data_IF_164582966639
#
_entry.id   IF_164582966639
#
_cell.length_a   1.000
_cell.length_b   1.000
_cell.length_c   1.000
_cell.angle_alpha   90.00
_cell.angle_beta   90.00
_cell.angle_gamma   90.00
#
_symmetry.space_group_name_H-M   'P 1'
#
loop_
_entity.id
_entity.type
_entity.pdbx_description
1 polymer ?
#
# COMPACT_ATOMS: atom_id res chain seq x y z
N UNK A 1 -10.75 25.65 -27.79
CA UNK A 1 -9.81 25.34 -26.49
C UNK A 1 -10.51 26.62 -25.64
N UNK A 2 -11.54 27.60 -25.74
CA UNK A 2 -12.31 28.25 -25.58
C UNK A 2 -13.93 27.80 -25.34
N UNK A 3 -14.48 28.76 -24.40
CA UNK A 3 -16.39 28.25 -24.25
C UNK A 3 -16.72 29.58 -23.72
N UNK A 4 -17.59 29.93 -24.26
CA UNK A 4 -19.05 30.62 -24.14
C UNK A 4 -18.65 31.51 -25.71
N UNK A 5 -19.44 32.68 -25.86
CA UNK A 5 -19.39 33.19 -26.91
C UNK A 5 -18.39 33.83 -26.90
N UNK A 6 -18.11 34.90 -25.85
CA UNK A 6 -16.88 35.72 -25.69
C UNK A 6 -15.43 35.01 -25.88
N UNK A 7 -15.24 33.82 -26.06
CA UNK A 7 -14.58 32.62 -25.96
C UNK A 7 -13.21 33.04 -24.81
N UNK A 8 -13.47 33.09 -24.14
CA UNK A 8 -12.41 33.00 -22.79
C UNK A 8 -11.87 31.87 -22.39
N UNK A 9 -10.66 31.83 -22.41
CA UNK A 9 -9.84 30.87 -21.78
C UNK A 9 -9.45 30.93 -19.91
N UNK A 10 -10.43 29.81 -19.31
CA UNK A 10 -10.40 30.62 -17.76
C UNK A 10 -8.97 30.59 -17.53
N UNK A 11 -8.60 31.16 -16.30
CA UNK A 11 -7.35 31.10 -15.63
C UNK A 11 -7.04 29.60 -15.28
N UNK A 12 -5.78 28.98 -15.87
CA UNK A 12 -5.16 27.94 -15.51
C UNK A 12 -3.83 28.37 -15.10
N UNK A 13 -3.42 27.66 -13.81
CA UNK A 13 -1.97 26.77 -13.49
C UNK A 13 -1.71 26.17 -13.97
N UNK A 14 -0.18 25.69 -13.75
CA UNK A 14 0.52 24.93 -14.45
C UNK A 14 0.30 23.27 -14.25
N UNK A 15 -0.40 22.71 -13.57
CA UNK A 15 -1.05 21.25 -12.89
C UNK A 15 -2.54 21.49 -14.13
N UNK A 16 -3.19 22.25 -13.82
CA UNK A 16 -4.88 22.56 -14.37
C UNK A 16 -4.28 22.45 -16.18
N UNK A 17 -3.76 23.45 -16.45
CA UNK A 17 -2.94 23.75 -18.01
C UNK A 17 -2.57 22.00 -18.55
N UNK A 18 -2.03 21.47 -17.69
CA UNK A 18 -1.59 19.84 -18.12
C UNK A 18 -2.60 18.95 -18.18
N UNK A 19 -3.47 18.57 -16.90
CA UNK A 19 -4.49 17.76 -16.87
C UNK A 19 -5.67 17.94 -16.99
N UNK A 20 -6.14 19.13 -17.50
CA UNK A 20 -7.50 19.46 -18.13
C UNK A 20 -7.50 20.16 -19.56
N UNK A 21 -8.39 19.17 -20.72
CA UNK A 21 -9.03 19.87 -21.30
C UNK A 21 -7.92 20.28 -22.66
N UNK A 22 -8.44 20.91 -23.58
CA UNK A 22 -7.66 21.47 -24.51
C UNK A 22 -7.16 21.02 -25.26
N UNK A 23 -6.47 21.54 -26.55
CA UNK A 23 -6.20 20.90 -28.15
C UNK A 23 -5.26 19.89 -27.84
N UNK A 24 -4.81 18.83 -28.14
CA UNK A 24 -3.50 18.06 -28.10
C UNK A 24 -2.74 18.71 -28.65
N UNK A 25 -2.36 19.57 -29.65
CA UNK A 25 -1.44 20.35 -30.40
C UNK A 25 -0.78 21.41 -29.54
N UNK A 26 -1.55 21.99 -28.68
CA UNK A 26 -0.98 23.05 -27.61
C UNK A 26 -0.05 22.45 -26.27
N UNK A 27 -0.23 21.10 -26.54
CA UNK A 27 0.54 20.37 -25.03
C UNK A 27 1.80 19.56 -25.45
N UNK A 28 2.16 20.07 -27.12
CA UNK A 28 3.51 19.32 -27.47
C UNK A 28 4.30 20.31 -27.41
N UNK A 29 5.32 19.91 -26.82
CA UNK A 29 7.28 20.33 -26.65
C UNK A 29 7.03 21.58 -27.61
N UNK A 30 7.80 22.62 -28.03
CA UNK A 30 8.65 23.33 -29.31
C UNK A 30 9.10 22.68 -30.32
N UNK A 31 9.14 22.15 -31.56
CA UNK A 31 9.89 21.96 -32.12
C UNK A 31 11.52 22.24 -32.16
N UNK A 32 12.72 21.77 -32.11
CA UNK A 32 13.86 21.72 -31.86
C UNK A 32 14.74 21.47 -32.64
N UNK A 33 14.15 21.54 -33.93
CA UNK A 33 14.91 21.11 -34.95
C UNK A 33 15.10 19.64 -36.08
N UNK A 34 14.67 18.71 -35.10
CA UNK A 34 14.81 17.22 -35.31
C UNK A 34 13.91 16.62 -35.64
N UNK A 35 12.67 17.39 -35.14
CA UNK A 35 11.35 16.95 -34.93
C UNK A 35 10.70 17.15 -36.74
N UNK A 36 10.25 15.89 -36.91
CA UNK A 36 9.45 15.20 -38.41
C UNK A 36 8.26 14.66 -38.52
N UNK A 37 7.08 14.76 -40.01
CA UNK A 37 5.98 14.68 -39.68
C UNK A 37 5.47 13.44 -39.22
N UNK A 38 6.72 12.34 -39.10
CA UNK A 38 6.28 11.13 -38.26
C UNK A 38 6.92 10.76 -36.86
N UNK A 39 7.18 11.57 -35.93
CA UNK A 39 8.33 12.25 -34.96
C UNK A 39 7.82 12.67 -34.16
N UNK A 40 6.69 13.98 -34.76
CA UNK A 40 6.26 14.69 -33.48
C UNK A 40 4.58 14.70 -34.14
N UNK A 41 3.35 14.76 -33.31
CA UNK A 41 2.57 14.89 -33.51
C UNK A 41 2.37 16.28 -33.82
N UNK A 42 1.37 17.34 -34.90
CA UNK A 42 1.02 18.03 -35.79
C UNK A 42 -0.27 18.64 -35.47
N UNK A 43 -1.22 19.71 -35.47
CA UNK A 43 -2.80 19.75 -35.85
C UNK A 43 -3.02 19.98 -37.35
N UNK A 44 -1.82 20.27 -37.92
CA UNK A 44 -1.98 20.39 -39.26
C UNK A 44 -0.78 20.38 -39.72
N UNK A 45 -0.76 20.53 -41.42
CA UNK A 45 0.98 20.72 -42.22
C UNK A 45 0.58 21.62 -42.86
N UNK A 46 1.59 22.97 -42.83
CA UNK A 46 2.03 23.94 -43.65
C UNK A 46 2.55 23.65 -44.90
N UNK A 47 2.02 23.72 -46.25
CA UNK A 47 2.31 23.53 -48.05
C UNK A 47 2.92 24.89 -48.45
N UNK A 48 4.03 24.97 -48.64
CA UNK A 48 4.55 26.25 -49.39
C UNK A 48 4.95 25.59 -50.64
N UNK A 49 3.99 26.37 -51.96
CA UNK A 49 4.06 25.45 -53.45
C UNK A 49 4.22 26.74 -54.25
N UNK A 50 4.99 26.27 -55.29
CA UNK A 50 4.74 27.37 -56.21
C UNK A 50 4.47 26.39 -57.66
N UNK A 51 3.78 26.55 -58.82
CA UNK A 51 3.57 26.19 -59.73
C UNK A 51 3.94 26.61 -61.26
N UNK A 52 5.33 26.39 -61.11
CA UNK A 52 6.06 26.36 -62.24
C UNK A 52 5.23 26.11 -63.60
N UNK A 53 5.00 27.44 -64.14
CA UNK A 53 4.60 27.80 -65.78
C UNK A 53 2.92 28.43 -65.48
N UNK A 54 2.16 28.25 -64.38
CA UNK A 54 1.44 28.63 -64.23
C UNK A 54 1.28 30.28 -63.32
N UNK A 55 2.27 29.96 -62.29
CA UNK A 55 2.62 30.87 -61.81
C UNK A 55 3.26 32.08 -62.57
N UNK A 56 4.32 31.81 -63.64
CA UNK A 56 4.68 33.07 -64.75
C UNK A 56 3.68 33.35 -65.51
N UNK A 57 2.74 32.63 -66.06
CA UNK A 57 1.38 33.23 -66.72
C UNK A 57 0.65 34.35 -66.08
N UNK A 58 0.19 34.18 -64.86
CA UNK A 58 -0.55 34.53 -63.74
C UNK A 58 0.04 35.97 -62.57
N UNK A 59 1.39 35.69 -63.29
CA UNK A 59 2.17 36.86 -61.60
C UNK A 59 2.44 36.12 -60.67
N UNK A 60 2.06 35.00 -60.42
CA UNK A 60 1.99 34.42 -59.00
C UNK A 60 3.53 34.09 -58.21
N UNK A 61 3.34 34.31 -56.97
CA UNK A 61 4.86 34.03 -55.98
C UNK A 61 4.48 32.44 -55.48
N UNK A 62 3.60 31.97 -55.83
CA UNK A 62 3.21 31.12 -54.87
C UNK A 62 1.85 30.84 -54.02
N UNK A 63 1.79 29.44 -53.45
CA UNK A 63 0.63 29.40 -52.64
C UNK A 63 0.99 29.10 -51.08
N UNK A 64 0.55 29.26 -49.99
CA UNK A 64 0.59 28.74 -48.91
C UNK A 64 -0.51 27.73 -48.69
N UNK A 65 -0.76 26.42 -48.30
CA UNK A 65 -1.28 25.86 -48.17
C UNK A 65 -1.89 25.24 -46.64
N UNK A 66 -2.84 25.45 -46.19
CA UNK A 66 -3.06 24.49 -45.19
C UNK A 66 -3.75 23.17 -44.75
N UNK A 67 -3.08 22.29 -44.46
CA UNK A 67 -3.43 20.47 -44.83
C UNK A 67 -3.59 19.99 -43.27
N UNK A 68 -4.42 18.76 -43.63
CA UNK A 68 -4.16 17.58 -42.57
C UNK A 68 -2.95 17.32 -42.27
N UNK A 69 -2.92 16.99 -40.71
CA UNK A 69 -1.56 16.48 -40.50
C UNK A 69 -1.16 14.92 -41.14
N UNK A 70 -2.02 14.46 -41.71
CA UNK A 70 -1.49 13.35 -42.75
C UNK A 70 -1.63 13.33 -44.08
N UNK A 71 -1.46 14.29 -44.63
CA UNK A 71 -1.39 14.70 -45.98
C UNK A 71 -0.75 14.02 -46.23
N UNK A 72 -0.49 13.60 -47.46
CA UNK A 72 0.36 12.94 -48.30
C UNK A 72 1.77 13.67 -49.18
N UNK A 73 2.14 14.34 -48.55
CA UNK A 73 3.64 15.27 -48.63
C UNK A 73 4.40 15.27 -47.72
N UNK A 74 5.70 15.91 -47.73
CA UNK A 74 5.96 14.85 -49.25
C UNK A 74 6.58 13.89 -49.72
N UNK A 75 5.72 12.56 -48.67
CA UNK A 75 6.08 11.37 -48.79
C UNK A 75 4.40 10.81 -48.79
N UNK A 76 4.40 9.66 -49.48
CA UNK A 76 2.89 8.58 -49.14
C UNK A 76 3.22 7.46 -49.01
N UNK A 77 1.71 6.98 -48.86
CA UNK A 77 2.20 5.63 -48.25
C UNK A 77 2.66 4.45 -49.48
N UNK A 78 3.11 3.11 -48.71
CA UNK A 78 4.05 2.55 -49.48
C UNK A 78 3.05 2.23 -51.34
N UNK A 79 3.73 2.11 -52.10
CA UNK A 79 3.07 1.22 -53.44
C UNK A 79 2.05 0.65 -53.32
N UNK A 80 0.64 0.75 -53.48
CA UNK A 80 -0.36 0.03 -53.62
C UNK A 80 -1.41 -0.01 -52.28
N UNK A 81 -1.18 0.73 -51.62
CA UNK A 81 -1.92 1.65 -50.44
C UNK A 81 -2.28 3.24 -50.78
N UNK A 82 -3.94 3.16 -50.11
CA UNK A 82 -3.98 4.41 -50.60
C UNK A 82 -3.27 5.62 -50.32
N UNK A 83 -2.90 6.71 -50.75
CA UNK A 83 -1.85 7.55 -50.39
C UNK A 83 -2.57 8.44 -48.94
N UNK A 84 -3.70 8.78 -49.48
CA UNK A 84 -4.34 9.80 -48.51
C UNK A 84 -5.35 8.68 -47.33
N UNK A 85 -5.55 8.79 -46.27
CA UNK A 85 -4.75 9.16 -45.13
C UNK A 85 -3.40 8.75 -44.97
N UNK A 86 -2.42 8.97 -44.53
CA UNK A 86 -0.96 9.02 -44.62
C UNK A 86 -0.53 8.07 -42.86
N UNK A 87 -0.41 6.54 -42.93
CA UNK A 87 -0.06 6.11 -41.68
C UNK A 87 0.51 6.01 -41.11
N UNK A 88 1.63 6.65 -41.21
CA UNK A 88 3.69 6.86 -40.49
C UNK A 88 3.07 8.60 -39.88
N UNK A 89 1.88 9.51 -40.43
CA UNK A 89 1.69 10.91 -39.51
C UNK A 89 1.46 10.75 -38.31
N UNK A 90 2.30 10.97 -37.55
CA UNK A 90 1.34 11.35 -35.76
C UNK A 90 0.50 12.66 -35.82
N UNK A 91 -0.27 12.70 -35.31
CA UNK A 91 -1.48 13.89 -35.22
C UNK A 91 -2.21 14.41 -34.40
N UNK A 92 -1.80 15.70 -34.09
CA UNK A 92 -2.70 15.97 -32.52
C UNK A 92 -3.59 17.24 -32.69
N UNK A 93 -4.64 16.50 -33.05
CA UNK A 93 -6.10 17.02 -33.79
C UNK A 93 -7.26 16.94 -33.06
N UNK A 94 -6.82 16.06 -31.77
CA UNK A 94 -8.09 15.68 -30.87
C UNK A 94 -7.81 16.56 -29.84
N UNK A 95 -8.77 16.32 -29.09
CA UNK A 95 -9.23 17.03 -27.64
C UNK A 95 -8.30 16.29 -26.61
N UNK A 96 -8.06 16.85 -25.52
CA UNK A 96 -8.12 16.13 -24.64
C UNK A 96 -8.72 15.73 -23.20
N UNK A 97 -9.71 15.12 -23.66
CA UNK A 97 -11.06 14.85 -22.50
C UNK A 97 -12.26 15.44 -22.90
N UNK A 98 -12.00 16.44 -23.01
CA UNK A 98 -13.31 17.46 -22.53
C UNK A 98 -12.48 19.03 -23.46
N UNK A 99 -13.30 19.29 -24.56
CA UNK A 99 -13.17 21.27 -25.52
C UNK A 99 -12.51 21.86 -24.41
N UNK A 100 -13.18 22.04 -23.31
CA UNK A 100 -13.26 23.46 -22.63
C UNK A 100 -11.88 23.08 -21.43
N UNK A 101 -10.98 24.08 -21.12
CA UNK A 101 -10.08 24.10 -20.19
C UNK A 101 -11.19 24.28 -19.10
N UNK A 102 -10.43 24.64 -17.71
CA UNK A 102 -11.00 24.79 -16.24
C UNK A 102 -10.41 25.13 -15.21
N UNK A 103 -10.45 26.03 -14.77
CA UNK A 103 -9.14 26.23 -13.51
C UNK A 103 -9.17 25.18 -12.16
N UNK A 104 -10.01 23.94 -12.85
CA UNK A 104 -9.83 22.91 -11.32
C UNK A 104 -9.49 21.42 -12.12
N UNK A 105 -9.26 20.77 -11.73
CA UNK A 105 -9.17 19.51 -11.81
C UNK A 105 -9.34 18.35 -10.50
N UNK A 106 -10.53 17.40 -11.21
CA UNK A 106 -11.41 16.79 -9.92
C UNK A 106 -10.80 15.36 -10.42
N UNK A 107 -9.73 15.02 -11.65
CA UNK A 107 -9.67 13.76 -11.32
C UNK A 107 -8.39 12.70 -10.45
N UNK A 108 -8.83 12.11 -10.25
CA UNK A 108 -7.60 11.57 -9.36
C UNK A 108 -6.20 11.08 -10.51
N UNK A 109 -5.14 11.33 -10.02
CA UNK A 109 -4.05 11.60 -10.98
C UNK A 109 -2.78 10.73 -9.85
N UNK A 110 -2.24 9.47 -9.78
CA UNK A 110 -1.37 9.00 -9.16
C UNK A 110 0.08 10.22 -9.41
N UNK A 111 0.61 10.29 -8.32
CA UNK A 111 2.32 10.60 -8.46
C UNK A 111 2.85 9.15 -8.65
N UNK A 112 3.48 8.76 -9.94
CA UNK A 112 4.66 7.55 -9.97
C UNK A 112 6.18 8.32 -9.82
N UNK A 113 7.22 7.59 -9.42
CA UNK A 113 8.35 8.12 -9.16
C UNK A 113 8.86 8.38 -10.48
N UNK A 114 8.16 7.62 -11.72
CA UNK A 114 9.07 7.97 -13.14
C UNK A 114 7.34 9.05 -13.72
N UNK A 115 6.99 9.56 -13.01
CA UNK A 115 5.87 10.52 -13.70
C UNK A 115 6.73 11.82 -13.78
N UNK A 116 7.13 12.19 -15.30
CA UNK A 116 7.09 13.21 -15.91
C UNK A 116 6.31 14.07 -15.21
N UNK A 117 4.89 14.03 -15.17
CA UNK A 117 3.85 15.12 -14.88
C UNK A 117 3.50 15.08 -13.35
N UNK A 118 3.14 15.97 -12.65
CA UNK A 118 2.67 16.04 -11.07
C UNK A 118 1.36 15.50 -10.99
N UNK A 119 0.99 14.50 -10.40
CA UNK A 119 -0.10 14.55 -9.84
C UNK A 119 -1.03 14.91 -8.61
N UNK A 120 -2.34 14.53 -7.86
CA UNK A 120 -2.58 14.96 -7.25
C UNK A 120 -2.90 14.26 -5.65
N UNK A 121 -2.21 12.68 -5.71
CA UNK A 121 -1.84 11.78 -4.46
C UNK A 121 -0.79 10.66 -5.08
N UNK A 122 0.19 9.79 -3.55
CA UNK A 122 1.29 9.14 -3.87
C UNK A 122 0.57 7.98 -4.08
N UNK A 123 -0.29 7.80 -2.53
CA UNK A 123 -0.84 6.88 -2.05
C UNK A 123 -2.28 6.70 -2.07
N UNK A 124 -3.16 5.25 -2.67
CA UNK A 124 -4.19 5.19 -2.92
C UNK A 124 -4.97 5.80 -1.23
N UNK A 125 -4.79 5.68 -0.28
CA UNK A 125 -5.02 5.67 1.00
C UNK A 125 -5.37 6.99 1.24
N UNK A 126 -4.99 8.24 0.22
CA UNK A 126 -5.12 9.51 0.69
C UNK A 126 -6.55 9.73 -0.26
N UNK A 127 -6.85 9.02 -1.73
CA UNK A 127 -8.04 9.22 -1.97
C UNK A 127 -8.98 8.33 -2.06
N UNK A 128 -8.62 6.82 -0.96
CA UNK A 128 -9.95 6.10 -0.80
C UNK A 128 -8.75 5.21 0.65
N UNK A 129 -9.49 5.04 1.61
CA UNK A 129 -9.37 4.23 2.65
C UNK A 129 -10.53 3.79 2.87
N UNK A 130 -10.47 2.34 3.52
CA UNK A 130 -11.17 1.86 4.59
C UNK A 130 -10.62 1.54 6.22
N UNK A 131 -11.41 0.94 7.26
CA UNK A 131 -10.77 0.35 8.51
C UNK A 131 -11.40 -0.57 8.26
N UNK A 132 -10.47 -1.92 9.35
CA UNK A 132 -11.15 -3.23 9.04
C UNK A 132 -10.18 -3.82 8.21
N UNK A 133 -9.23 -4.87 8.37
CA UNK A 133 -8.79 -5.69 7.83
C UNK A 133 -9.22 -7.20 8.09
N UNK A 134 -10.03 -7.59 9.31
CA UNK A 134 -10.51 -8.87 9.55
C UNK A 134 -12.00 -8.36 8.41
N UNK A 135 -12.30 -7.49 8.02
CA UNK A 135 -13.87 -7.60 7.51
C UNK A 135 -13.01 -7.62 5.62
N UNK A 136 -12.19 -6.81 5.58
CA UNK A 136 -11.62 -6.44 4.22
C UNK A 136 -10.21 -7.29 4.17
N UNK A 137 -10.30 -8.80 4.30
CA UNK A 137 -9.08 -9.42 4.41
C UNK A 137 -8.15 -9.42 2.98
N UNK A 138 -7.50 -8.34 2.16
CA UNK A 138 -6.96 -8.66 0.65
C UNK A 138 -5.87 -9.41 1.20
N UNK A 139 -5.05 -9.12 1.93
CA UNK A 139 -3.63 -9.86 2.22
C UNK A 139 -4.01 -11.30 1.70
N UNK A 140 -5.00 -11.68 2.94
CA UNK A 140 -5.31 -13.18 2.84
C UNK A 140 -5.82 -13.98 1.70
N UNK A 141 -6.87 -12.82 1.10
CA UNK A 141 -7.48 -13.50 -0.14
C UNK A 141 -6.45 -13.48 -1.50
N UNK A 142 -5.41 -12.26 -1.26
CA UNK A 142 -3.99 -12.22 -2.60
C UNK A 142 -3.58 -13.41 -2.03
N UNK A 143 -3.35 -13.43 -0.95
CA UNK A 143 -1.73 -14.84 -0.82
C UNK A 143 -2.35 -15.50 0.35
N UNK A 144 -2.92 -16.67 0.47
CA UNK A 144 -3.51 -17.15 1.41
C UNK A 144 -2.16 -18.34 1.59
N UNK A 145 -1.98 -18.25 3.21
CA UNK A 145 -0.55 -19.12 3.84
C UNK A 145 -1.27 -20.79 4.05
N UNK A 146 -0.40 -21.56 3.86
CA UNK A 146 -0.52 -22.65 4.46
C UNK A 146 -0.38 -22.74 5.85
N UNK A 147 -2.01 -23.30 6.34
CA UNK A 147 -2.46 -22.96 7.92
C UNK A 147 -1.86 -24.45 8.78
N UNK A 148 -1.52 -24.70 9.78
CA UNK A 148 -1.15 -26.03 10.13
C UNK A 148 -2.15 -26.46 10.57
N UNK A 149 -2.31 -28.28 10.07
CA UNK A 149 -3.98 -28.97 10.22
C UNK A 149 -4.59 -28.89 11.60
N UNK A 150 -3.38 -29.25 12.41
CA UNK A 150 -3.15 -29.20 14.20
C UNK A 150 -4.13 -28.32 14.83
N UNK A 151 -4.01 -26.99 14.10
CA UNK A 151 -4.88 -25.65 14.42
C UNK A 151 -6.40 -25.91 14.68
N UNK A 152 -6.52 -27.05 13.83
CA UNK A 152 -8.30 -27.50 13.26
C UNK A 152 -8.96 -28.53 13.62
N UNK A 153 -8.16 -29.53 14.72
CA UNK A 153 -8.99 -30.59 15.23
C UNK A 153 -9.82 -30.60 16.09
N UNK A 154 -10.39 -31.77 16.53
CA UNK A 154 -11.31 -32.01 17.09
C UNK A 154 -12.43 -30.63 17.88
N UNK A 155 -12.55 -29.88 18.98
CA UNK A 155 -13.29 -29.25 19.01
C UNK A 155 -12.87 -27.26 18.17
N UNK A 156 -11.62 -27.29 17.78
CA UNK A 156 -11.17 -26.68 17.11
C UNK A 156 -11.29 -26.12 15.69
N UNK A 157 -12.16 -26.31 15.34
CA UNK A 157 -12.78 -26.25 13.81
C UNK A 157 -13.02 -24.98 13.41
N UNK A 158 -12.83 -24.02 13.95
CA UNK A 158 -13.43 -22.89 13.28
C UNK A 158 -12.00 -22.04 14.02
N UNK A 159 -10.57 -22.46 14.63
CA UNK A 159 -9.96 -21.53 15.05
C UNK A 159 -9.15 -20.31 14.04
N UNK A 160 -9.68 -18.87 14.40
CA UNK A 160 -8.70 -17.51 14.01
C UNK A 160 -7.46 -17.11 14.39
N UNK A 161 -7.04 -18.22 15.49
CA UNK A 161 -5.59 -17.02 16.41
C UNK A 161 -4.94 -18.86 16.20
N UNK A 162 -3.58 -18.79 15.56
CA UNK A 162 -2.66 -20.44 14.95
C UNK A 162 -1.55 -20.38 16.65
N UNK A 163 -1.34 -19.08 16.88
CA UNK A 163 -0.21 -19.31 17.90
C UNK A 163 -1.23 -18.51 18.82
N UNK A 164 -0.60 -19.16 20.19
CA UNK A 164 -0.86 -19.08 21.73
C UNK A 164 0.36 -18.71 22.68
N UNK A 165 -0.55 -18.46 23.66
CA UNK A 165 0.67 -17.81 24.69
C UNK A 165 1.79 -18.92 24.90
N UNK A 166 1.51 -20.24 25.10
CA UNK A 166 2.27 -21.38 25.18
C UNK A 166 3.16 -21.94 24.37
N UNK A 167 2.78 -21.09 23.06
CA UNK A 167 3.90 -21.34 21.97
C UNK A 167 5.14 -19.94 22.19
N UNK A 168 5.30 -18.88 22.97
CA UNK A 168 6.39 -18.59 23.49
C UNK A 168 7.34 -18.89 24.04
N UNK A 169 8.65 -19.60 22.94
CA UNK A 169 9.87 -20.20 23.08
C UNK A 169 10.74 -19.65 24.35
N UNK A 170 11.43 -20.56 25.32
CA UNK A 170 12.14 -20.36 26.49
C UNK A 170 13.20 -21.44 25.60
N UNK A 171 14.42 -21.01 26.65
CA UNK A 171 15.53 -21.43 26.31
C UNK A 171 16.12 -22.69 26.92
N UNK A 172 15.65 -22.81 27.71
CA UNK A 172 16.04 -23.80 29.16
C UNK A 172 14.60 -25.02 28.95
N UNK A 173 15.17 -26.27 29.20
CA UNK A 173 14.27 -27.06 29.61
C UNK A 173 13.53 -28.06 28.45
N UNK A 174 13.45 -27.02 27.30
CA UNK A 174 12.79 -27.81 26.21
C UNK A 174 11.65 -27.23 26.20
N UNK A 175 11.16 -25.95 25.07
CA UNK A 175 9.89 -25.77 24.83
C UNK A 175 9.61 -26.92 23.48
N UNK A 176 7.95 -27.34 23.90
CA UNK A 176 7.39 -28.04 22.63
C UNK A 176 6.72 -27.73 21.79
N UNK A 177 7.00 -27.37 20.33
CA UNK A 177 6.28 -26.74 19.68
C UNK A 177 4.52 -27.63 19.70
N UNK A 178 3.74 -26.46 20.24
CA UNK A 178 2.21 -27.30 19.80
C UNK A 178 1.49 -27.23 18.55
N UNK A 179 2.18 -26.34 17.72
CA UNK A 179 1.70 -26.14 16.18
C UNK A 179 2.88 -25.55 15.20
N UNK A 180 2.55 -26.40 13.71
CA UNK A 180 3.78 -25.94 13.49
C UNK A 180 3.80 -24.57 12.93
N UNK A 181 4.90 -23.68 12.85
CA UNK A 181 4.60 -22.47 12.26
C UNK A 181 4.29 -22.47 10.94
N UNK A 182 3.14 -21.48 11.05
CA UNK A 182 2.93 -20.94 9.16
C UNK A 182 3.72 -19.17 8.64
N UNK A 183 3.68 -19.20 7.64
CA UNK A 183 4.21 -18.06 7.20
C UNK A 183 3.78 -16.66 7.57
N UNK A 184 4.57 -15.96 8.39
CA UNK A 184 3.22 -14.48 8.77
C UNK A 184 3.64 -13.64 7.69
N UNK A 185 4.36 -13.99 6.39
CA UNK A 185 4.63 -12.38 5.67
C UNK A 185 3.73 -12.09 4.68
N UNK A 186 3.05 -12.86 4.82
CA UNK A 186 1.55 -12.39 3.81
C UNK A 186 1.05 -10.92 4.63
N UNK A 187 0.79 -11.18 5.51
CA UNK A 187 0.13 -9.95 6.12
C UNK A 187 1.07 -9.05 6.42
N UNK A 188 2.45 -8.51 5.69
CA UNK A 188 3.18 -7.83 5.51
C UNK A 188 3.45 -7.25 3.60
N UNK A 189 2.12 -7.35 3.39
CA UNK A 189 2.25 -7.23 1.77
C UNK A 189 1.89 -5.76 1.54
N UNK A 190 2.24 -4.80 -0.08
CA UNK A 190 2.59 -3.92 -0.24
C UNK A 190 1.55 -3.37 -0.94
N UNK A 191 0.99 -4.46 -1.60
CA UNK A 191 -0.36 -3.95 -2.85
C UNK A 191 -1.26 -3.04 -2.76
N UNK A 192 -1.50 -3.49 -2.07
CA UNK A 192 -2.51 -1.90 -1.46
C UNK A 192 -2.70 -0.90 -0.38
N UNK A 193 -2.69 -0.18 0.32
CA UNK A 193 -1.81 0.23 1.70
C UNK A 193 -3.59 1.23 1.91
N UNK A 194 -4.91 0.64 0.97
CA UNK A 194 -5.96 1.67 1.45
C UNK A 194 -6.60 1.07 2.69
N UNK A 195 -6.66 -0.56 3.01
CA UNK A 195 -7.32 -1.15 4.57
C UNK A 195 -5.83 -0.87 5.60
N UNK A 196 -6.47 -0.11 6.26
CA UNK A 196 -6.20 0.59 7.56
C UNK A 196 -6.38 -0.39 8.73
N UNK A 197 -5.21 -1.63 9.60
CA UNK A 197 -5.71 -1.88 10.43
C UNK A 197 -5.89 -1.20 11.66
N UNK A 198 -6.83 -1.38 12.53
CA UNK A 198 -7.39 -1.27 13.81
C UNK A 198 -6.52 -2.17 14.82
N UNK A 199 -5.68 -1.91 15.80
CA UNK A 199 -5.11 -2.87 16.58
C UNK A 199 -5.23 -1.96 18.52
N UNK A 200 -5.89 -2.82 19.01
CA UNK A 200 -5.92 -2.81 20.32
C UNK A 200 -4.80 -3.58 21.15
N UNK A 201 -4.06 -2.69 21.75
CA UNK A 201 -3.22 -3.86 22.80
C UNK A 201 -2.61 -2.69 23.69
N UNK A 202 -2.97 -3.38 25.40
CA UNK A 202 -3.04 -2.47 26.23
C UNK A 202 -3.08 -3.51 27.63
N UNK A 203 -1.91 -4.34 28.31
CA UNK A 203 -0.60 -3.44 27.98
C UNK A 203 0.26 -3.52 27.06
N UNK A 204 -0.24 -4.21 26.16
CA UNK A 204 0.82 -4.42 24.92
C UNK A 204 2.31 -5.91 24.99
N UNK A 205 2.16 -6.82 24.12
CA UNK A 205 2.86 -8.25 24.83
C UNK A 205 2.63 -8.38 23.00
N UNK A 206 4.04 -9.63 23.13
CA UNK A 206 3.98 -10.91 21.85
C UNK A 206 2.62 -11.09 21.38
N UNK A 207 1.78 -11.57 22.43
CA UNK A 207 0.49 -12.50 22.75
C UNK A 207 -0.80 -11.48 21.89
N UNK A 208 -0.36 -10.03 22.16
CA UNK A 208 -1.61 -8.97 21.82
C UNK A 208 -0.59 -8.05 20.47
N UNK A 209 0.15 -8.27 19.98
CA UNK A 209 0.69 -7.31 18.75
C UNK A 209 1.43 -8.12 18.07
N UNK A 210 2.14 -9.57 18.08
CA UNK A 210 2.70 -10.20 16.88
C UNK A 210 1.98 -10.78 15.67
N UNK A 211 2.41 -10.66 14.67
CA UNK A 211 1.56 -11.42 13.89
C UNK A 211 0.70 -12.84 13.37
N UNK A 212 1.75 -13.57 14.29
CA UNK A 212 1.51 -15.00 14.50
C UNK A 212 0.40 -14.94 15.22
N UNK A 213 0.17 -14.18 16.28
CA UNK A 213 -0.52 -14.36 17.67
C UNK A 213 -1.73 -13.43 17.55
N UNK A 214 -2.22 -12.86 16.53
CA UNK A 214 -2.84 -12.18 16.41
C UNK A 214 -3.91 -12.79 14.94
N UNK A 215 -5.27 -12.73 15.11
CA UNK A 215 -5.75 -14.06 13.62
C UNK A 215 -5.05 -13.53 12.17
N UNK A 216 -5.31 -14.79 11.78
CA UNK A 216 -4.75 -15.35 10.46
C UNK A 216 -5.36 -14.35 9.09
N UNK A 217 -6.49 -13.75 9.69
CA UNK A 217 -7.36 -13.33 8.07
C UNK A 217 -6.56 -11.67 7.96
N UNK A 218 -6.56 -11.12 9.18
CA UNK A 218 -6.53 -9.31 9.20
C UNK A 218 -5.48 -8.98 10.07
N UNK A 219 -4.64 -9.39 10.84
CA UNK A 219 -4.02 -9.22 11.75
C UNK A 219 -4.02 -8.20 12.67
N UNK A 220 -6.22 -8.51 13.39
CA UNK A 220 -6.29 -7.35 13.90
C UNK A 220 -6.57 -7.69 15.14
N UNK A 221 -7.05 -8.90 15.68
CA UNK A 221 -7.62 -9.52 16.76
C UNK A 221 -6.90 -10.38 17.70
N UNK A 222 -6.60 -10.25 18.91
CA UNK A 222 -6.24 -11.35 19.84
C UNK A 222 -6.99 -11.57 20.79
N UNK A 223 -7.39 -12.71 20.87
CA UNK A 223 -7.79 -13.55 21.74
C UNK A 223 -7.26 -13.06 23.09
N UNK A 224 -5.84 -12.74 23.64
CA UNK A 224 -5.40 -12.32 25.00
C UNK A 224 -5.94 -10.76 25.02
N UNK A 225 -6.84 -9.97 24.01
CA UNK A 225 -7.55 -8.56 24.85
C UNK A 225 -8.65 -8.51 24.95
N UNK A 226 -9.32 -9.84 25.32
CA UNK A 226 -10.29 -10.28 25.99
C UNK A 226 -10.39 -9.94 27.32
N UNK A 227 -11.20 -9.59 28.25
CA UNK A 227 -11.19 -9.41 29.67
C UNK A 227 -10.46 -11.26 30.11
N UNK A 228 -11.18 -12.42 29.54
CA UNK A 228 -11.10 -13.61 30.47
C UNK A 228 -9.19 -13.90 30.06
N UNK A 229 -8.78 -13.49 28.89
CA UNK A 229 -7.76 -13.53 29.03
C UNK A 229 -6.44 -12.91 28.81
N UNK A 230 -6.67 -11.80 29.42
CA UNK A 230 -5.85 -10.58 29.41
C UNK A 230 -4.83 -10.60 30.40
N UNK A 231 -3.67 -10.22 30.33
CA UNK A 231 -2.23 -10.60 31.10
C UNK A 231 -2.08 -11.46 31.94
N UNK A 232 -2.14 -12.90 31.04
CA UNK A 232 -2.01 -14.12 31.25
C UNK A 232 -0.78 -14.25 31.76
N UNK A 233 0.09 -13.90 31.05
CA UNK A 233 1.72 -13.78 31.34
C UNK A 233 2.40 -13.15 32.83
N UNK A 234 1.30 -12.28 33.25
CA UNK A 234 1.46 -12.03 34.87
C UNK A 234 0.46 -12.66 35.38
N UNK A 235 -0.84 -13.10 35.02
CA UNK A 235 -1.72 -13.87 36.21
C UNK A 235 -1.13 -14.74 36.80
N UNK A 236 -0.70 -15.71 35.56
CA UNK A 236 -0.63 -16.90 35.53
C UNK A 236 -1.28 -17.92 36.15
N UNK A 237 -2.37 -18.25 35.95
CA UNK A 237 -3.35 -18.93 36.61
C UNK A 237 -3.48 -20.06 36.90
N UNK A 238 -2.92 -21.42 35.96
CA UNK A 238 -1.84 -22.27 36.11
C UNK A 238 -0.97 -22.39 37.01
N UNK A 239 -0.01 -21.42 37.30
CA UNK A 239 1.18 -21.78 38.11
C UNK A 239 0.86 -21.93 39.79
N UNK A 240 1.73 -22.46 40.32
CA UNK A 240 1.69 -23.61 41.84
C UNK A 240 1.67 -22.26 42.84
N UNK A 241 1.58 -22.21 44.19
CA UNK A 241 1.95 -20.92 44.72
C UNK A 241 3.48 -21.23 45.38
N UNK A 242 4.19 -22.41 44.84
CA UNK A 242 6.16 -22.57 45.29
C UNK A 242 6.12 -23.52 44.16
N UNK A 243 7.31 -23.15 43.98
CA UNK A 243 8.47 -24.24 43.10
C UNK A 243 8.00 -24.23 41.80
N UNK A 244 7.07 -23.45 41.32
CA UNK A 244 6.89 -23.26 39.34
C UNK A 244 7.54 -22.34 38.93
N UNK A 245 8.39 -21.87 38.47
CA UNK A 245 9.38 -20.91 37.99
C UNK A 245 9.12 -21.20 36.80
N UNK A 246 9.14 -20.03 35.60
CA UNK A 246 9.11 -19.85 34.21
C UNK A 246 11.04 -20.02 33.89
N UNK A 247 10.94 -20.63 32.97
CA UNK A 247 12.15 -20.59 32.03
C UNK A 247 12.90 -19.54 31.60
N UNK A 248 13.98 -18.80 31.88
CA UNK A 248 14.94 -17.89 30.96
C UNK A 248 14.11 -17.50 29.68
N UNK A 249 13.96 -16.51 29.25
CA UNK A 249 13.70 -16.15 28.08
C UNK A 249 14.80 -16.36 27.08
N UNK A 250 14.25 -17.17 25.86
CA UNK A 250 15.28 -17.75 25.34
C UNK A 250 15.93 -16.73 23.62
N UNK A 251 16.77 -17.57 23.20
CA UNK A 251 17.59 -16.23 22.28
C UNK A 251 16.35 -15.99 21.29
N UNK A 252 16.35 -15.08 20.33
CA UNK A 252 15.71 -14.83 19.24
C UNK A 252 14.16 -14.60 19.17
N UNK A 253 13.89 -14.57 20.52
CA UNK A 253 12.49 -14.11 20.83
C UNK A 253 12.41 -12.54 21.50
N UNK A 254 11.64 -11.87 21.93
CA UNK A 254 11.75 -10.27 22.93
C UNK A 254 10.74 -11.07 23.55
N UNK A 255 11.03 -11.81 24.74
CA UNK A 255 10.40 -12.06 25.25
C UNK A 255 10.28 -10.76 27.32
N UNK A 256 9.10 -11.00 27.24
CA UNK A 256 9.10 -10.31 28.35
C UNK A 256 9.00 -10.85 29.60
N UNK A 257 9.51 -11.26 30.47
CA UNK A 257 9.33 -12.01 31.91
C UNK A 257 8.83 -10.74 33.08
N UNK A 258 7.65 -11.25 34.12
CA UNK A 258 7.46 -10.20 34.93
C UNK A 258 8.16 -11.07 36.29
N UNK A 259 8.81 -10.46 36.81
CA UNK A 259 9.88 -10.51 38.25
C UNK A 259 9.10 -10.23 39.12
N UNK A 260 9.21 -11.27 40.33
CA UNK A 260 8.92 -10.53 41.34
C UNK A 260 10.00 -9.77 42.30
N UNK A 261 9.69 -9.29 43.72
CA UNK A 261 10.42 -8.51 44.09
C UNK A 261 11.87 -9.41 44.78
N UNK A 262 12.12 -10.95 44.53
CA UNK A 262 12.85 -11.68 44.52
C UNK A 262 13.73 -11.97 43.13
N UNK A 263 13.09 -11.19 42.38
CA UNK A 263 13.76 -11.93 40.83
C UNK A 263 13.04 -13.33 40.22
N UNK A 264 12.26 -13.37 41.02
CA UNK A 264 11.42 -15.03 40.52
C UNK A 264 10.40 -15.05 39.78
N UNK A 265 10.15 -15.40 38.45
CA UNK A 265 8.97 -15.31 37.93
C UNK A 265 7.90 -16.11 38.28
N UNK A 266 7.57 -15.42 39.82
CA UNK A 266 5.98 -15.75 40.00
C UNK A 266 4.91 -14.69 39.61
N UNK A 267 3.51 -15.49 39.09
CA UNK A 267 2.44 -14.74 38.51
C UNK A 267 1.85 -14.23 39.94
N UNK A 268 0.57 -13.30 40.18
CA UNK A 268 -0.19 -12.74 40.54
C UNK A 268 -0.99 -13.69 41.15
N UNK A 269 -1.53 -14.44 40.87
CA UNK A 269 -1.82 -15.72 41.63
C UNK A 269 -1.25 -16.77 42.40
N UNK A 270 -0.03 -16.81 42.07
CA UNK A 270 0.90 -17.41 42.44
C UNK A 270 1.55 -16.87 44.12
N UNK A 271 1.10 -15.36 44.47
CA UNK A 271 1.43 -14.22 45.16
C UNK A 271 -0.29 -14.21 45.91
N UNK A 272 -0.84 -14.24 45.51
CA UNK A 272 -2.36 -14.10 46.31
C UNK A 272 -2.40 -15.21 47.28
N UNK A 273 -2.38 -16.37 46.60
CA UNK A 273 -2.01 -17.23 47.80
C UNK A 273 -1.07 -17.85 48.70
N UNK A 274 0.08 -17.04 48.51
CA UNK A 274 0.95 -17.24 49.68
C UNK A 274 0.15 -16.69 50.84
N UNK A 275 0.73 -16.85 52.04
CA UNK A 275 0.50 -16.35 53.12
C UNK A 275 2.22 -15.34 53.57
N UNK A 276 1.82 -14.33 53.98
CA UNK A 276 2.72 -13.56 54.86
C UNK A 276 3.77 -14.38 55.87
N UNK A 277 4.48 -14.44 55.87
CA UNK A 277 5.47 -14.52 57.19
C UNK A 277 5.98 -13.73 57.86
N UNK A 278 6.50 -14.09 59.27
CA UNK A 278 6.40 -13.01 60.26
C UNK A 278 7.43 -11.71 59.89
N UNK A 279 6.60 -10.48 59.99
CA UNK A 279 7.16 -9.35 59.57
C UNK A 279 7.23 -8.90 58.03
N UNK A 280 6.09 -9.53 57.42
CA UNK A 280 5.81 -9.56 55.83
C UNK A 280 6.48 -9.75 55.39
N UNK A 281 7.82 -10.53 55.25
CA UNK A 281 8.38 -11.23 54.56
C UNK A 281 8.01 -12.27 53.60
N UNK A 282 8.42 -12.70 52.86
CA UNK A 282 8.15 -13.79 51.62
C UNK A 282 7.96 -15.68 52.52
N UNK A 283 7.17 -16.45 52.65
CA UNK A 283 6.64 -17.36 53.34
C UNK A 283 7.16 -18.32 53.01
N UNK A 284 8.30 -18.65 51.60
CA UNK A 284 8.23 -19.34 50.78
C UNK A 284 10.81 -19.29 50.31
N UNK A 285 10.80 -17.90 49.67
CA UNK A 285 11.68 -17.27 49.38
C UNK A 285 12.75 -17.09 50.68
N UNK A 286 12.06 -16.53 51.96
CA UNK A 286 13.14 -15.53 53.16
C UNK A 286 12.74 -16.19 54.35
N UNK A 287 13.55 -17.40 53.89
CA UNK A 287 12.63 -18.07 55.89
C UNK A 287 13.43 -17.86 56.44
N UNK A 288 14.50 -17.42 56.75
CA UNK A 288 15.58 -16.78 57.78
C UNK A 288 15.63 -15.38 57.63
N UNK A 289 16.47 -14.85 58.52
CA UNK A 289 16.95 -13.18 58.78
C UNK A 289 18.19 -13.21 58.15
N UNK A 290 18.52 -14.09 57.09
CA UNK A 290 20.12 -14.61 56.90
C UNK A 290 19.54 -14.49 55.14
N UNK A 291 18.68 -14.48 55.26
CA UNK A 291 17.58 -14.80 53.59
C UNK A 291 17.56 -12.82 52.93
N UNK A 292 17.88 -11.86 53.73
CA UNK A 292 17.67 -10.73 53.44
C UNK A 292 18.71 -10.08 52.65
#
# INVERSE_FOLDING_TARGET
DTYGPDQEIPLQGPFTNYAVGGHQSRHIAINTGSDMWYNRAEAWKILLGTCDGYNDDHNLTGAIGLTAPDYPWPEANEVGVLPYPMTASNKAWLYRDFVSKRPVNIKNMRITTSSQTLGNFTKNYEVVNTIGAFENPRAFIENQPTLPSQAFQNLATASTNVRTILDIHRDANGHFVLFDEYNTGYLSGTENKSVIVSRFAAPGGIETMGKGYLDFRGSEFSVYNCILNRNLSVIKPSQASTGSLSELIGSGTAGIRVSDIHGRDFGLRSHLSRHSARFGRDSHIVTSSGDL
#
